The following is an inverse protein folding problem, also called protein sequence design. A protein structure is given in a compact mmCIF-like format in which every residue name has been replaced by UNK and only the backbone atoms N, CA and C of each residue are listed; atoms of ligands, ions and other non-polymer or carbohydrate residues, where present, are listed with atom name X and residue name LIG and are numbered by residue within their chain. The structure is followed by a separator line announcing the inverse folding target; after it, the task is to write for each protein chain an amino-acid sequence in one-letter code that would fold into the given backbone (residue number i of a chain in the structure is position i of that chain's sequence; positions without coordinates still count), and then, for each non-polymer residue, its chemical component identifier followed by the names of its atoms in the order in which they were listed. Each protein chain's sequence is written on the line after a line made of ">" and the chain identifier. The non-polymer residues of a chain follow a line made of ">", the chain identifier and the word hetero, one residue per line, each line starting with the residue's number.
data_IF_734539241877
#
_entry.id   IF_734539241877
#
_cell.length_a   1.000
_cell.length_b   1.000
_cell.length_c   1.000
_cell.angle_alpha   90.00
_cell.angle_beta   90.00
_cell.angle_gamma   90.00
#
_symmetry.space_group_name_H-M   'P 1'
#
loop_
_entity.id
_entity.type
_entity.pdbx_description
1 polymer ?
#
# COMPACT_ATOMS: atom_id res chain seq x y z
N UNK A 1 19.88 -4.02 -20.00
CA UNK A 1 19.50 -2.61 -20.22
C UNK A 1 18.87 -2.48 -18.36
N UNK A 2 19.76 -1.82 -17.64
CA UNK A 2 19.35 -0.88 -16.19
C UNK A 2 18.07 -0.08 -16.49
N UNK A 3 17.10 -0.53 -16.06
CA UNK A 3 15.72 0.39 -15.76
C UNK A 3 16.14 1.77 -14.71
N UNK A 4 16.92 2.91 -15.54
CA UNK A 4 16.72 4.05 -14.80
C UNK A 4 15.33 4.45 -14.37
N UNK A 5 14.98 4.03 -13.23
CA UNK A 5 13.54 4.71 -13.10
C UNK A 5 13.91 6.71 -13.46
N UNK A 6 12.90 6.47 -14.34
CA UNK A 6 13.11 8.07 -14.84
C UNK A 6 12.72 8.94 -13.31
N UNK A 7 12.92 10.48 -13.45
CA UNK A 7 12.25 11.18 -12.90
C UNK A 7 10.87 11.25 -12.32
N UNK A 8 10.28 11.49 -13.30
CA UNK A 8 8.84 11.50 -13.53
C UNK A 8 8.24 10.40 -12.93
N UNK A 9 8.94 8.98 -13.59
CA UNK A 9 7.96 7.52 -12.58
C UNK A 9 8.47 8.30 -10.80
N UNK A 10 9.41 8.39 -10.65
CA UNK A 10 9.92 8.08 -9.14
C UNK A 10 9.00 9.59 -8.49
N UNK A 11 8.98 10.75 -9.22
CA UNK A 11 7.66 11.72 -8.46
C UNK A 11 6.50 11.44 -8.93
N UNK A 12 5.79 10.30 -9.91
CA UNK A 12 4.37 10.15 -9.85
C UNK A 12 3.96 9.19 -8.41
N UNK A 13 5.81 7.88 -8.23
CA UNK A 13 5.57 7.18 -7.31
C UNK A 13 5.48 7.90 -5.96
N UNK A 14 6.10 8.73 -6.03
CA UNK A 14 5.84 9.50 -4.86
C UNK A 14 4.81 9.99 -4.35
N UNK A 15 3.77 10.96 -5.58
CA UNK A 15 2.26 11.49 -5.36
C UNK A 15 1.47 10.33 -5.11
N UNK A 16 1.73 9.26 -5.78
CA UNK A 16 0.76 7.65 -5.74
C UNK A 16 1.00 7.33 -4.48
N UNK A 17 1.73 7.77 -3.60
CA UNK A 17 2.59 6.87 -1.98
C UNK A 17 1.90 7.52 -1.15
N UNK A 18 1.94 8.55 -1.50
CA UNK A 18 1.18 9.68 -0.53
C UNK A 18 -0.25 10.04 -0.40
N UNK A 19 -0.94 9.98 -1.84
CA UNK A 19 -2.46 9.57 -1.94
C UNK A 19 -2.85 8.34 -1.28
N UNK A 20 -2.13 7.17 -1.63
CA UNK A 20 -2.70 6.37 -1.49
C UNK A 20 -2.72 5.80 0.44
N UNK A 21 -1.44 6.60 0.94
CA UNK A 21 -1.10 6.49 2.37
C UNK A 21 -2.19 7.32 3.21
N UNK A 22 -2.90 8.68 2.67
CA UNK A 22 -4.25 9.00 3.39
C UNK A 22 -5.50 7.91 3.28
N UNK A 23 -5.76 7.01 2.23
CA UNK A 23 -6.98 5.95 2.14
C UNK A 23 -6.66 4.97 3.23
N UNK A 24 -5.39 4.51 3.19
CA UNK A 24 -4.75 4.03 4.32
C UNK A 24 -4.72 4.15 5.73
N UNK A 25 -4.63 5.05 6.00
CA UNK A 25 -4.45 5.80 7.03
C UNK A 25 -6.16 6.10 7.88
N UNK A 26 -6.99 6.05 6.56
CA UNK A 26 -8.83 6.69 7.24
C UNK A 26 -8.79 5.09 7.01
N UNK A 27 -8.76 3.83 6.94
CA UNK A 27 -9.30 2.41 6.65
C UNK A 27 -8.30 1.47 8.12
N UNK A 28 -7.71 2.31 8.21
CA UNK A 28 -6.86 1.52 9.18
C UNK A 28 -6.13 1.58 10.58
N UNK A 29 -6.15 3.29 10.26
CA UNK A 29 -5.47 4.29 11.71
C UNK A 29 -6.55 4.07 13.07
N UNK A 30 -7.93 3.86 12.75
CA UNK A 30 -8.99 4.02 14.13
C UNK A 30 -8.99 2.36 14.52
N UNK A 31 -8.34 1.48 14.20
CA UNK A 31 -8.01 0.28 14.39
C UNK A 31 -6.51 0.08 15.46
N UNK A 32 -5.61 0.75 15.17
CA UNK A 32 -4.32 1.00 15.15
C UNK A 32 -3.79 1.38 16.77
N UNK A 33 -4.79 2.32 16.65
CA UNK A 33 -4.47 3.04 18.04
C UNK A 33 -3.26 2.65 19.14
N UNK A 34 -2.73 3.37 19.67
CA UNK A 34 -1.82 3.09 21.07
C UNK A 34 -0.60 1.84 21.12
N UNK A 35 -1.12 0.76 20.95
CA UNK A 35 -0.33 0.00 20.39
C UNK A 35 0.67 -0.29 19.35
N UNK A 36 -0.19 0.17 17.75
CA UNK A 36 1.12 0.45 17.16
C UNK A 36 1.06 2.58 17.17
N UNK A 37 2.19 2.80 17.63
CA UNK A 37 2.48 4.08 17.70
C UNK A 37 2.93 4.35 16.32
N UNK A 38 3.03 3.67 15.05
CA UNK A 38 4.00 3.44 14.52
C UNK A 38 2.75 4.38 12.92
N UNK A 39 3.97 4.46 12.13
CA UNK A 39 3.88 5.54 11.08
C UNK A 39 3.17 4.11 10.19
N UNK A 40 2.63 4.94 8.94
CA UNK A 40 2.11 4.24 8.05
C UNK A 40 3.12 4.47 6.89
N UNK A 41 3.41 3.27 5.61
CA UNK A 41 4.24 3.06 4.87
C UNK A 41 3.80 2.25 4.09
N UNK A 42 4.23 2.80 2.88
CA UNK A 42 4.14 1.76 1.28
C UNK A 42 5.19 1.41 1.29
N UNK A 43 5.59 0.21 0.79
CA UNK A 43 6.95 -0.57 1.00
C UNK A 43 6.33 -1.12 -0.93
N UNK A 44 7.43 -1.33 -1.96
CA UNK A 44 7.47 -1.86 -2.92
C UNK A 44 8.52 -2.74 -3.20
N UNK A 45 8.08 -3.85 -3.27
CA UNK A 45 8.82 -5.05 -3.41
C UNK A 45 9.10 -5.73 -4.60
N UNK A 46 10.35 -6.73 -5.29
CA UNK A 46 10.02 -6.43 -6.43
C UNK A 46 11.18 -7.96 -6.78
N UNK A 47 11.21 -8.76 -7.89
CA UNK A 47 11.79 -9.74 -8.31
C UNK A 47 11.90 -10.10 -9.40
N UNK A 48 12.68 -10.42 -10.29
CA UNK A 48 12.98 -10.07 -11.98
C UNK A 48 13.00 -11.75 -11.91
N UNK A 49 12.65 -12.11 -13.22
CA UNK A 49 13.04 -13.72 -13.96
C UNK A 49 12.75 -13.44 -15.53
N UNK A 50 13.43 -14.71 -15.49
CA UNK A 50 13.52 -14.35 -17.27
C UNK A 50 12.70 -15.99 -18.53
N UNK A 51 11.82 -15.59 -18.63
CA UNK A 51 11.31 -16.64 -19.95
C UNK A 51 11.69 -16.28 -21.24
N UNK A 52 12.51 -17.53 -22.03
CA UNK A 52 12.90 -17.93 -23.16
C UNK A 52 13.91 -16.45 -23.59
N UNK A 53 14.65 -15.88 -22.59
CA UNK A 53 15.96 -14.68 -22.98
C UNK A 53 14.90 -13.39 -22.53
N UNK A 54 13.19 -13.30 -22.49
CA UNK A 54 13.22 -11.84 -21.99
C UNK A 54 12.83 -11.87 -20.73
N UNK A 55 12.97 -10.41 -20.25
CA UNK A 55 13.19 -10.20 -18.77
C UNK A 55 11.69 -9.95 -18.15
N UNK A 56 11.11 -9.83 -17.10
CA UNK A 56 9.88 -9.60 -16.53
C UNK A 56 10.19 -9.37 -15.20
N UNK A 57 9.96 -8.15 -15.14
CA UNK A 57 9.91 -7.70 -13.33
C UNK A 57 8.53 -7.99 -12.78
N UNK A 58 8.71 -8.44 -11.79
CA UNK A 58 7.16 -8.40 -10.71
C UNK A 58 7.40 -7.59 -9.54
N UNK A 59 7.17 -6.40 -9.38
CA UNK A 59 6.50 -5.98 -8.42
C UNK A 59 5.31 -5.64 -7.75
N UNK A 60 5.81 -5.66 -6.04
CA UNK A 60 4.35 -5.43 -5.58
C UNK A 60 4.47 -4.46 -4.44
N UNK A 61 3.28 -3.99 -4.19
CA UNK A 61 3.40 -2.47 -3.40
C UNK A 61 2.38 -3.34 -2.57
N UNK A 62 2.77 -2.50 -1.08
CA UNK A 62 2.18 -3.06 0.38
C UNK A 62 1.92 -2.17 1.15
N UNK A 63 0.85 -1.88 1.96
CA UNK A 63 0.50 -0.95 2.82
C UNK A 63 1.05 -1.61 4.58
N UNK A 64 1.45 -1.09 4.86
CA UNK A 64 2.15 -2.01 6.43
C UNK A 64 1.58 -0.22 7.60
N UNK A 65 2.00 -0.64 8.69
CA UNK A 65 2.03 0.06 10.16
C UNK A 65 3.34 -0.34 10.76
N UNK A 66 4.01 0.39 11.34
CA UNK A 66 4.98 -0.03 11.84
C UNK A 66 4.56 -0.13 13.39
N UNK A 67 5.32 -1.43 14.08
CA UNK A 67 4.75 -2.02 15.80
C UNK A 67 5.34 -0.34 16.69
N UNK A 68 6.59 0.11 16.21
CA UNK A 68 7.36 1.05 16.98
C UNK A 68 8.00 2.53 16.27
N UNK A 69 7.51 3.54 16.49
CA UNK A 69 7.79 4.52 15.80
C UNK A 69 9.42 4.62 15.20
N UNK A 70 10.42 4.15 15.89
CA UNK A 70 11.96 3.69 16.04
C UNK A 70 12.16 2.34 15.57
N UNK A 71 11.58 1.73 15.22
CA UNK A 71 12.05 0.12 14.88
C UNK A 71 11.33 -0.30 13.47
N UNK A 72 12.54 0.19 12.29
CA UNK A 72 11.80 -0.06 11.25
C UNK A 72 11.84 -1.49 11.05
N UNK A 73 12.78 -2.25 11.84
CA UNK A 73 12.64 -4.33 11.58
C UNK A 73 10.92 -4.85 11.96
N UNK A 74 10.29 -3.88 12.86
CA UNK A 74 8.83 -4.46 13.17
C UNK A 74 7.84 -3.52 12.39
N UNK A 75 7.17 -4.46 11.94
CA UNK A 75 5.68 -4.16 10.95
C UNK A 75 4.66 -5.29 10.89
N UNK A 76 3.33 -4.62 10.19
CA UNK A 76 2.61 -5.53 10.37
C UNK A 76 1.88 -4.88 8.73
N UNK A 77 1.62 -6.27 8.24
CA UNK A 77 0.88 -6.52 6.92
C UNK A 77 -0.36 -5.56 6.72
N UNK A 78 -0.20 -4.61 6.22
CA UNK A 78 -2.47 -4.71 6.20
C UNK A 78 -3.01 -5.26 5.17
N UNK A 79 -2.19 -4.45 3.53
CA UNK A 79 -2.73 -4.73 2.80
C UNK A 79 -1.74 -4.86 1.22
N UNK A 80 -1.62 -5.49 0.22
CA UNK A 80 -0.66 -5.60 -1.12
C UNK A 80 -1.54 -6.08 -2.08
N UNK A 81 -1.01 -5.41 -2.95
CA UNK A 81 -1.37 -5.45 -4.30
C UNK A 81 -0.89 -6.25 -4.90
N UNK A 82 -1.76 -7.00 -6.21
CA UNK A 82 -1.47 -8.07 -7.33
C UNK A 82 0.01 -7.47 -8.14
N UNK A 83 0.93 -8.59 -8.57
CA UNK A 83 2.27 -8.13 -8.98
C UNK A 83 1.43 -7.56 -10.32
N UNK A 84 3.03 -6.56 -10.51
CA UNK A 84 3.08 -5.49 -11.60
C UNK A 84 4.26 -5.58 -12.62
N UNK A 85 4.33 -5.02 -13.72
CA UNK A 85 5.75 -4.59 -14.39
C UNK A 85 5.89 -3.38 -14.03
N UNK A 86 5.59 -2.83 -13.60
CA UNK A 86 6.06 -1.31 -12.94
C UNK A 86 6.05 -0.80 -11.37
N UNK A 87 6.81 0.14 -10.87
CA UNK A 87 6.36 0.64 -9.55
C UNK A 87 5.08 1.22 -9.79
N UNK A 88 4.65 2.49 -10.64
CA UNK A 88 3.59 3.09 -11.06
C UNK A 88 2.03 2.01 -10.69
N UNK A 89 2.48 0.59 -11.92
CA UNK A 89 1.47 -0.01 -11.89
C UNK A 89 1.42 -1.03 -10.31
N UNK A 90 2.30 -0.87 -9.70
CA UNK A 90 2.04 -1.64 -8.53
C UNK A 90 1.37 -1.06 -7.59
N UNK A 91 1.50 0.08 -7.32
CA UNK A 91 1.22 1.15 -6.49
C UNK A 91 -0.44 1.32 -6.81
N UNK A 92 -0.98 1.58 -8.17
CA UNK A 92 -2.35 1.67 -8.24
C UNK A 92 -2.74 0.37 -7.75
N UNK A 93 -2.26 -0.77 -8.27
CA UNK A 93 -2.76 -2.21 -7.92
C UNK A 93 -3.09 -2.08 -6.43
N UNK A 94 -2.10 -1.78 -6.06
CA UNK A 94 -2.62 -1.73 -4.14
C UNK A 94 -3.43 -0.40 -3.60
N UNK A 95 -3.61 0.78 -4.85
CA UNK A 95 -4.76 1.67 -4.41
C UNK A 95 -6.37 1.00 -4.91
N UNK A 96 -6.21 -0.18 -5.65
CA UNK A 96 -7.96 -0.52 -6.34
C UNK A 96 -7.49 -1.77 -4.42
N UNK A 97 -6.93 -2.14 -4.25
CA UNK A 97 -7.55 -3.33 -3.42
C UNK A 97 -7.72 -1.93 -2.05
N UNK A 98 -7.46 -1.38 -1.74
CA UNK A 98 -7.41 -0.12 -0.51
C UNK A 98 -9.24 0.48 -0.95
N UNK A 99 -9.56 0.65 -2.33
CA UNK A 99 -10.75 1.44 -2.49
C UNK A 99 -11.45 0.24 -2.55
N UNK A 100 -11.61 -1.32 -2.86
CA UNK A 100 -11.89 -1.86 -2.87
C UNK A 100 -12.48 -2.71 -1.54
N UNK A 101 -11.79 -2.77 -0.10
CA UNK A 101 -11.75 -2.31 0.91
C UNK A 101 -12.67 -1.61 1.51
N UNK A 102 -11.71 0.30 0.77
CA UNK A 102 -12.90 1.02 1.62
C UNK A 102 -14.72 0.70 1.11
N UNK A 103 -14.76 0.12 -0.45
CA UNK A 103 -16.05 0.25 -0.59
C UNK A 103 -17.22 -0.99 0.66
N UNK A 104 -16.45 -2.11 0.37
CA UNK A 104 -16.82 -2.82 1.53
C UNK A 104 -17.52 -2.26 3.43
N UNK A 105 -16.63 -1.50 3.48
CA UNK A 105 -16.67 -0.75 5.11
C UNK A 105 -17.72 0.34 4.63
N UNK A 106 -17.69 0.77 3.55
CA UNK A 106 -18.50 2.33 3.84
C UNK A 106 -19.78 1.91 2.79
N UNK A 107 -19.86 0.76 1.93
CA UNK A 107 -20.92 0.00 1.05
C UNK A 107 -22.56 -0.22 2.17
N UNK A 108 -21.75 -0.66 3.48
CA UNK A 108 -23.28 -0.91 4.59
C UNK A 108 -23.37 1.14 5.41
N UNK A 109 -22.36 1.81 5.21
CA UNK A 109 -22.62 2.98 6.11
C UNK A 109 -23.70 4.22 5.41
N UNK A 110 -24.51 4.54 6.07
CA UNK A 110 -25.32 5.91 5.91
C UNK A 110 -24.60 7.02 5.86
N UNK A 111 -24.70 8.23 5.13
CA UNK A 111 -24.56 9.96 5.01
C UNK A 111 -24.75 10.22 7.14
N UNK A 112 -23.23 10.37 7.70
CA UNK A 112 -23.42 10.61 8.89
C UNK A 112 -23.12 9.50 9.85
N UNK A 113 -23.15 8.31 9.62
CA UNK A 113 -22.38 7.14 10.22
C UNK A 113 -21.20 7.16 9.99
N UNK A 114 -20.51 7.19 11.23
CA UNK A 114 -19.33 6.68 11.77
C UNK A 114 -18.42 5.30 11.54
N UNK A 115 -17.15 5.32 10.82
CA UNK A 115 -16.48 4.49 10.88
C UNK A 115 -15.28 4.53 11.99
N UNK A 116 -15.51 3.20 12.99
CA UNK A 116 -14.43 3.37 14.39
C UNK A 116 -13.38 1.94 14.18
N UNK A 117 -13.12 1.46 13.03
CA UNK A 117 -12.36 0.53 12.92
C UNK A 117 -13.11 -1.01 13.02
N UNK A 118 -12.33 -1.93 12.02
CA UNK A 118 -12.78 -3.10 12.63
C UNK A 118 -11.35 -3.99 13.46
N UNK A 119 -11.43 -4.66 14.72
CA UNK A 119 -10.45 -5.54 14.44
C UNK A 119 -9.82 -6.88 13.96
N UNK A 120 -10.64 -7.10 12.61
CA UNK A 120 -10.28 -8.41 12.17
C UNK A 120 -10.06 -7.83 10.88
N UNK A 121 -9.71 -6.56 10.07
CA UNK A 121 -9.05 -6.51 9.07
C UNK A 121 -7.69 -6.73 9.03
#
# INVERSE_FOLDING_TARGET
>A
MTHLIDLAELQLARELKTFILADVRALYGPTHGSLYQGDFDILTAGRTSYLGGVRYDYLTAQAIVYKKPDSPSQWKLLVAGPESGTVSGALKALWTEVQAKSQNITGPLQPGESYKGSKNL
#
